data_IF_909432089797
#
_entry.id   IF_909432089797
#
_cell.length_a   1.000
_cell.length_b   1.000
_cell.length_c   1.000
_cell.angle_alpha   90.00
_cell.angle_beta   90.00
_cell.angle_gamma   90.00
#
_symmetry.space_group_name_H-M   'P 1'
#
loop_
_entity.id
_entity.type
_entity.pdbx_description
1 polymer ?
#
# COMPACT_ATOMS: atom_id res chain seq x y z
N UNK A 1 33.97 -34.33 51.67
CA UNK A 1 34.67 -33.30 52.10
C UNK A 1 33.99 -31.90 52.19
N UNK A 2 33.50 -31.34 53.48
CA UNK A 2 33.26 -30.37 54.05
C UNK A 2 34.17 -28.85 53.66
N UNK A 3 33.72 -27.77 53.37
CA UNK A 3 33.52 -26.48 53.64
C UNK A 3 32.94 -25.64 53.95
N UNK A 4 31.79 -25.27 54.77
CA UNK A 4 31.12 -24.11 54.77
C UNK A 4 32.14 -23.30 54.69
N UNK A 5 31.54 -22.00 54.54
CA UNK A 5 31.28 -21.37 55.50
C UNK A 5 30.47 -19.76 54.66
N UNK A 6 29.52 -19.06 55.02
CA UNK A 6 29.28 -18.20 55.43
C UNK A 6 29.45 -16.45 54.43
N UNK A 7 28.04 -15.74 53.81
CA UNK A 7 27.43 -14.95 54.18
C UNK A 7 28.48 -14.21 54.53
N UNK A 8 29.08 -12.95 53.70
CA UNK A 8 28.90 -11.66 54.22
C UNK A 8 28.94 -10.43 53.08
N UNK A 9 28.24 -9.34 53.03
CA UNK A 9 28.29 -7.93 52.23
C UNK A 9 28.02 -8.29 50.58
N UNK A 10 26.81 -7.76 50.26
CA UNK A 10 25.93 -6.60 50.43
C UNK A 10 26.73 -5.44 50.44
N UNK A 11 26.17 -4.79 49.13
CA UNK A 11 26.72 -3.49 49.04
C UNK A 11 28.32 -2.86 48.20
N UNK A 12 28.53 -2.37 46.84
CA UNK A 12 29.08 -2.39 46.27
C UNK A 12 28.90 -2.50 44.91
N UNK A 13 28.70 -1.83 43.71
CA UNK A 13 28.88 -0.49 43.07
C UNK A 13 27.25 -0.18 41.78
N UNK A 14 26.33 0.10 42.31
CA UNK A 14 25.57 0.98 41.65
C UNK A 14 26.22 2.37 41.38
N UNK A 15 27.03 2.48 40.00
CA UNK A 15 27.86 3.69 39.99
C UNK A 15 28.53 3.25 38.49
N UNK A 16 28.14 2.79 37.35
CA UNK A 16 29.03 3.06 36.28
C UNK A 16 27.96 2.93 34.78
N UNK A 17 26.99 3.53 34.85
CA UNK A 17 26.41 4.24 33.76
C UNK A 17 25.54 5.60 33.63
N UNK A 18 26.71 6.48 33.87
CA UNK A 18 26.33 8.18 33.60
C UNK A 18 27.63 8.41 33.17
N UNK A 19 27.91 8.48 32.09
CA UNK A 19 29.54 8.61 31.17
C UNK A 19 28.86 9.16 29.70
N UNK A 20 27.72 9.47 29.38
CA UNK A 20 27.84 9.81 28.18
C UNK A 20 26.43 10.95 27.32
N UNK A 21 26.16 11.61 28.56
CA UNK A 21 25.45 13.24 28.01
C UNK A 21 26.32 13.62 26.95
N UNK A 22 25.75 14.15 25.64
CA UNK A 22 26.05 14.81 24.34
C UNK A 22 25.97 15.79 25.39
N UNK A 23 26.93 17.03 25.05
CA UNK A 23 27.31 18.57 25.37
C UNK A 23 26.17 18.95 24.17
N UNK A 24 25.18 19.79 25.12
CA UNK A 24 24.15 20.51 23.73
C UNK A 24 24.65 21.40 23.49
N UNK A 25 25.18 21.47 21.94
CA UNK A 25 25.56 22.88 21.30
C UNK A 25 24.74 23.84 21.24
N UNK A 26 25.34 25.35 21.49
CA UNK A 26 23.91 26.38 20.72
C UNK A 26 23.71 26.35 19.35
N UNK A 27 22.91 25.68 19.16
CA UNK A 27 22.13 26.10 17.45
C UNK A 27 21.81 27.72 17.43
N UNK A 28 22.85 27.99 16.90
CA UNK A 28 23.05 29.95 16.47
C UNK A 28 21.15 29.81 15.98
N UNK A 29 20.43 30.95 16.69
CA UNK A 29 18.99 31.19 16.15
C UNK A 29 19.34 32.29 14.95
N UNK A 30 18.66 31.70 14.08
CA UNK A 30 18.70 32.31 12.03
C UNK A 30 18.42 34.29 13.02
N UNK A 31 19.20 34.89 11.78
CA UNK A 31 18.50 36.51 12.48
C UNK A 31 17.23 36.18 11.82
N UNK A 32 16.12 37.12 12.92
CA UNK A 32 15.05 37.69 12.85
C UNK A 32 14.75 38.89 12.11
N UNK A 33 14.66 38.42 10.71
CA UNK A 33 14.27 39.21 9.96
C UNK A 33 13.62 39.72 9.66
N UNK A 34 12.76 41.58 9.97
CA UNK A 34 11.79 42.40 10.34
C UNK A 34 11.21 42.34 8.94
N UNK A 35 9.70 42.19 9.50
CA UNK A 35 8.69 41.67 7.96
C UNK A 35 8.89 43.30 6.95
N UNK A 36 9.52 42.60 5.86
CA UNK A 36 9.21 43.14 4.85
C UNK A 36 8.27 42.65 4.25
N UNK A 37 7.47 43.98 4.08
CA UNK A 37 5.88 43.65 3.17
C UNK A 37 6.44 43.06 1.58
N UNK A 38 6.45 41.42 1.67
CA UNK A 38 6.65 40.78 0.61
C UNK A 38 6.28 39.51 1.11
N UNK A 39 4.96 38.79 0.36
CA UNK A 39 4.11 38.07 1.02
C UNK A 39 4.87 36.94 0.57
N UNK A 40 4.86 36.08 1.65
CA UNK A 40 5.63 34.78 1.95
C UNK A 40 5.76 33.94 0.78
N UNK A 41 6.24 33.01 0.17
CA UNK A 41 6.08 32.59 -0.97
C UNK A 41 4.80 31.19 -0.75
N UNK A 42 3.71 31.13 -1.32
CA UNK A 42 2.63 30.34 -0.36
C UNK A 42 2.90 28.83 -1.32
N UNK A 43 3.37 27.63 -0.95
CA UNK A 43 3.27 26.31 -1.58
C UNK A 43 2.23 25.54 -1.98
N UNK A 44 1.70 25.63 -3.22
CA UNK A 44 0.61 24.54 -3.21
C UNK A 44 1.13 23.14 -4.30
N UNK A 45 0.27 22.39 -3.76
CA UNK A 45 0.11 21.21 -4.31
C UNK A 45 -0.68 20.83 -5.37
N UNK A 46 -0.61 20.43 -6.82
CA UNK A 46 -1.13 20.22 -7.59
C UNK A 46 -1.32 18.93 -7.89
N UNK A 47 -3.12 18.64 -7.95
CA UNK A 47 -3.77 17.10 -7.72
C UNK A 47 -4.69 17.09 -8.96
N UNK A 48 -4.56 15.63 -9.09
CA UNK A 48 -5.61 15.73 -10.24
C UNK A 48 -6.85 16.17 -9.79
N UNK A 49 -7.84 16.79 -10.43
CA UNK A 49 -9.67 16.74 -10.03
C UNK A 49 -9.96 15.46 -9.34
N UNK A 50 -9.95 14.87 -10.99
CA UNK A 50 -10.46 13.42 -10.48
C UNK A 50 -9.37 11.82 -10.67
N UNK A 51 -9.54 11.10 -9.93
CA UNK A 51 -8.64 9.55 -9.84
C UNK A 51 -9.56 8.60 -9.63
N UNK A 52 -9.15 7.81 -10.49
CA UNK A 52 -9.85 6.72 -10.42
C UNK A 52 -8.83 5.27 -10.76
N UNK A 53 -9.05 4.39 -9.57
CA UNK A 53 -8.32 3.02 -9.74
C UNK A 53 -9.65 1.76 -10.50
N UNK A 54 -8.84 1.32 -11.57
CA UNK A 54 -9.57 -0.16 -12.44
C UNK A 54 -8.89 -1.08 -11.36
N UNK A 55 -9.63 -2.06 -11.21
CA UNK A 55 -9.55 -3.41 -10.85
C UNK A 55 -9.97 -4.44 -11.99
N UNK A 56 -10.55 -5.36 -12.16
CA UNK A 56 -11.02 -6.90 -12.64
C UNK A 56 -11.63 -7.20 -11.24
N UNK A 57 -12.67 -7.18 -11.97
CA UNK A 57 -14.02 -8.00 -10.70
C UNK A 57 -13.78 -9.80 -10.80
N UNK A 58 -12.78 -10.29 -11.67
CA UNK A 58 -13.10 -11.31 -11.62
C UNK A 58 -11.04 -11.27 -12.05
N UNK A 59 -10.41 -12.58 -11.49
CA UNK A 59 -9.10 -12.89 -11.70
C UNK A 59 -9.17 -13.90 -12.90
N UNK A 60 -8.11 -13.27 -13.99
CA UNK A 60 -7.84 -14.04 -15.35
C UNK A 60 -6.32 -13.99 -16.24
N UNK A 61 -5.88 -14.10 -17.02
CA UNK A 61 -5.05 -13.69 -17.95
C UNK A 61 -5.33 -12.43 -18.81
N UNK A 62 -4.55 -11.53 -19.02
CA UNK A 62 -5.19 -10.57 -20.22
C UNK A 62 -4.65 -11.38 -21.66
N UNK A 63 -5.94 -11.04 -22.35
CA UNK A 63 -4.96 -11.45 -23.27
C UNK A 63 -4.88 -10.60 -24.48
N UNK A 64 -5.04 -9.44 -24.08
CA UNK A 64 -4.98 -7.87 -24.71
C UNK A 64 -4.71 -6.97 -23.61
N UNK A 65 -4.01 -5.89 -23.59
CA UNK A 65 -3.88 -4.46 -23.16
C UNK A 65 -3.93 -3.85 -24.21
N UNK A 66 -5.19 -2.70 -24.44
CA UNK A 66 -5.26 -1.50 -25.90
C UNK A 66 -5.09 -0.05 -25.67
N UNK A 67 -4.38 -0.14 -24.72
CA UNK A 67 -3.70 1.63 -23.65
C UNK A 67 -2.72 1.64 -23.75
N UNK A 68 -1.63 2.69 -23.69
CA UNK A 68 0.08 2.73 -23.47
C UNK A 68 -0.37 3.87 -22.15
N UNK A 69 0.38 4.38 -20.79
CA UNK A 69 0.78 4.90 -20.40
C UNK A 69 0.66 6.37 -21.29
N UNK A 70 -0.07 7.11 -20.46
CA UNK A 70 -0.67 8.14 -20.97
C UNK A 70 -1.51 8.85 -22.51
N UNK A 71 -1.89 7.46 -22.44
CA UNK A 71 -3.16 7.77 -23.66
C UNK A 71 -4.27 8.57 -22.74
N UNK A 72 -5.25 8.98 -23.60
CA UNK A 72 -6.48 9.71 -22.84
C UNK A 72 -7.15 8.84 -22.91
N UNK A 73 -8.73 8.09 -21.97
CA UNK A 73 -9.55 6.84 -21.89
C UNK A 73 -10.96 7.93 -21.63
N UNK A 74 -11.63 7.09 -22.08
CA UNK A 74 -13.19 7.96 -21.76
C UNK A 74 -13.63 6.63 -20.84
N UNK A 75 -14.72 7.17 -20.05
CA UNK A 75 -15.64 6.09 -19.46
C UNK A 75 -16.62 4.72 -20.50
N UNK A 76 -16.18 3.63 -19.86
CA UNK A 76 -16.85 2.49 -20.58
C UNK A 76 -15.93 2.22 -22.27
N UNK A 77 -14.95 2.38 -22.31
CA UNK A 77 -13.76 2.14 -23.21
C UNK A 77 -13.07 1.28 -22.76
N UNK A 78 -12.75 0.30 -23.77
CA UNK A 78 -12.22 -1.02 -23.43
C UNK A 78 -10.69 -0.66 -23.31
N UNK A 79 -10.14 -0.93 -21.89
CA UNK A 79 -8.64 -1.11 -21.55
C UNK A 79 -7.74 -2.38 -22.02
N UNK A 80 -8.24 -3.50 -21.57
CA UNK A 80 -7.74 -4.67 -21.08
C UNK A 80 -8.72 -5.87 -21.41
N UNK A 81 -8.47 -6.94 -22.30
CA UNK A 81 -9.24 -8.18 -22.48
C UNK A 81 -8.73 -9.06 -21.53
N UNK A 82 -9.43 -9.97 -20.88
CA UNK A 82 -9.52 -11.57 -20.42
C UNK A 82 -9.14 -12.28 -21.70
N UNK A 83 -8.35 -13.34 -21.35
CA UNK A 83 -8.21 -15.03 -22.27
C UNK A 83 -9.75 -15.67 -21.63
N UNK A 84 -11.22 -15.36 -22.03
CA UNK A 84 -12.12 -16.22 -21.58
C UNK A 84 -12.60 -17.28 -22.25
N UNK A 85 -11.29 -18.33 -22.67
CA UNK A 85 -11.36 -19.84 -23.00
C UNK A 85 -12.25 -20.84 -21.90
N UNK A 86 -11.85 -20.98 -21.15
CA UNK A 86 -11.99 -21.62 -19.83
C UNK A 86 -13.82 -21.09 -19.46
N UNK A 87 -13.80 -20.02 -19.33
CA UNK A 87 -14.83 -19.43 -18.71
C UNK A 87 -16.31 -19.63 -20.00
N UNK A 88 -15.84 -19.38 -21.22
CA UNK A 88 -16.50 -19.98 -22.59
C UNK A 88 -17.16 -21.51 -22.62
N UNK A 89 -16.21 -22.48 -22.30
CA UNK A 89 -16.20 -23.39 -22.32
C UNK A 89 -17.24 -24.08 -21.16
N UNK A 90 -17.48 -23.56 -19.45
CA UNK A 90 -18.10 -23.87 -18.83
C UNK A 90 -19.48 -23.00 -19.00
N UNK A 91 -19.91 -22.15 -19.74
CA UNK A 91 -21.47 -21.46 -19.88
C UNK A 91 -21.62 -22.57 -21.05
N UNK A 92 -20.86 -22.64 -21.72
CA UNK A 92 -21.92 -23.45 -23.03
C UNK A 92 -22.00 -25.02 -22.37
N UNK A 93 -21.28 -25.66 -21.77
CA UNK A 93 -21.61 -26.98 -21.03
C UNK A 93 -23.03 -26.13 -20.17
N UNK A 94 -22.85 -25.72 -19.24
CA UNK A 94 -24.28 -25.82 -18.61
C UNK A 94 -25.34 -25.14 -19.36
N UNK A 95 -25.12 -24.48 -20.69
CA UNK A 95 -26.40 -23.83 -21.59
C UNK A 95 -27.00 -25.07 -22.35
N UNK A 96 -25.79 -26.21 -22.46
CA UNK A 96 -26.41 -27.61 -23.07
C UNK A 96 -27.31 -28.43 -21.80
N UNK A 97 -26.81 -28.48 -20.33
CA UNK A 97 -27.18 -28.78 -19.36
C UNK A 97 -28.90 -28.40 -19.67
N UNK A 98 -29.13 -27.40 -19.56
CA UNK A 98 -30.21 -25.97 -19.86
C UNK A 98 -31.08 -26.43 -20.51
N UNK A 99 -30.20 -26.59 -21.86
CA UNK A 99 -31.57 -27.57 -23.18
C UNK A 99 -32.37 -28.08 -22.85
N UNK A 100 -30.52 -29.39 -22.87
CA UNK A 100 -31.41 -30.70 -22.13
C UNK A 100 -32.47 -30.91 -21.26
N UNK A 101 -32.48 -30.86 -20.23
CA UNK A 101 -33.48 -30.47 -19.02
C UNK A 101 -34.68 -29.99 -19.65
N UNK A 102 -35.01 -29.22 -20.15
CA UNK A 102 -36.03 -27.68 -21.02
C UNK A 102 -36.78 -29.27 -22.17
N UNK A 103 -35.83 -29.78 -23.00
CA UNK A 103 -36.44 -30.36 -24.22
C UNK A 103 -36.86 -32.19 -23.00
N UNK A 104 -36.38 -32.34 -22.09
CA UNK A 104 -37.22 -33.18 -21.11
C UNK A 104 -38.44 -33.16 -20.31
N UNK A 105 -38.72 -31.18 -20.21
CA UNK A 105 -39.85 -31.05 -19.65
C UNK A 105 -40.67 -30.94 -20.41
N UNK A 106 -40.13 -30.35 -21.41
CA UNK A 106 -41.99 -30.27 -22.74
C UNK A 106 -42.20 -31.35 -23.56
N UNK A 107 -41.05 -32.58 -23.55
CA UNK A 107 -41.89 -33.74 -23.72
C UNK A 107 -42.59 -34.62 -22.88
#
# INVERSE_FOLDING_TARGET
MQRHVSRALAVAIVGLACAGLPKAQPVASPPMSAPAGTAAPVRFLVVADRESTLAASTAGRFARVAVNLGDSVRAGQLLAAFDCGEVQARRDAARAELEAARVQYEA
#
